data_IF_434171778604
#
_entry.id   IF_434171778604
#
_cell.length_a   1.000
_cell.length_b   1.000
_cell.length_c   1.000
_cell.angle_alpha   90.00
_cell.angle_beta   90.00
_cell.angle_gamma   90.00
#
_symmetry.space_group_name_H-M   'P 1'
#
loop_
_entity.id
_entity.type
_entity.pdbx_description
1 polymer ?
#
# COMPACT_ATOMS: atom_id res chain seq x y z
N UNK A 1 9.86 35.27 -6.59
CA UNK A 1 8.85 34.16 -5.84
C UNK A 1 9.58 33.03 -6.92
N UNK A 2 9.28 33.20 -8.43
CA UNK A 2 9.52 31.87 -9.15
C UNK A 2 11.12 31.93 -9.13
N UNK A 3 12.07 32.77 -9.20
CA UNK A 3 13.33 32.23 -8.81
C UNK A 3 14.04 31.66 -8.05
N UNK A 4 13.32 31.86 -6.36
CA UNK A 4 13.59 30.83 -5.61
C UNK A 4 12.63 29.79 -5.54
N UNK A 5 11.98 29.94 -6.13
CA UNK A 5 11.60 28.16 -6.47
C UNK A 5 12.03 27.03 -7.43
N UNK A 6 13.03 27.93 -8.43
CA UNK A 6 13.71 26.97 -9.54
C UNK A 6 14.98 26.86 -8.70
N UNK A 7 15.56 27.55 -7.81
CA UNK A 7 16.81 27.27 -6.90
C UNK A 7 16.87 26.22 -6.10
N UNK A 8 15.38 26.03 -5.29
CA UNK A 8 14.75 25.36 -4.38
C UNK A 8 14.95 23.67 -4.91
N UNK A 9 14.14 23.85 -6.37
CA UNK A 9 13.81 22.23 -7.13
C UNK A 9 15.66 21.82 -7.75
N UNK A 10 16.44 22.78 -7.97
CA UNK A 10 17.65 22.57 -8.68
C UNK A 10 17.99 21.99 -7.65
N UNK A 11 18.63 22.67 -6.28
CA UNK A 11 19.33 22.13 -5.14
C UNK A 11 18.55 21.07 -4.68
N UNK A 12 17.37 20.52 -4.69
CA UNK A 12 16.99 19.43 -4.26
C UNK A 12 17.23 18.27 -5.62
N UNK A 13 17.15 18.59 -7.11
CA UNK A 13 17.92 17.47 -7.85
C UNK A 13 19.11 17.20 -7.83
N UNK A 14 19.95 17.84 -7.27
CA UNK A 14 21.15 17.89 -7.09
C UNK A 14 21.64 17.32 -5.66
N UNK A 15 20.96 17.18 -4.70
CA UNK A 15 21.00 16.31 -3.49
C UNK A 15 20.37 14.80 -3.54
N UNK A 16 19.69 14.68 -4.52
CA UNK A 16 18.89 13.66 -5.35
C UNK A 16 20.39 12.13 -6.21
N UNK A 17 20.69 13.30 -6.84
CA UNK A 17 22.01 12.80 -7.31
C UNK A 17 22.96 12.37 -6.87
N UNK A 18 23.47 13.54 -5.62
CA UNK A 18 24.07 12.51 -4.64
C UNK A 18 24.05 11.60 -4.08
N UNK A 19 22.87 10.94 -4.18
CA UNK A 19 22.67 10.04 -3.49
C UNK A 19 22.07 10.69 -1.64
N UNK A 20 22.45 11.57 -1.74
CA UNK A 20 22.25 12.14 0.28
C UNK A 20 20.96 11.78 0.82
N UNK A 21 19.94 11.83 -0.51
CA UNK A 21 18.37 12.04 -0.08
C UNK A 21 17.95 10.28 0.05
N UNK A 22 17.98 9.49 1.49
CA UNK A 22 16.94 8.68 1.06
C UNK A 22 15.96 8.85 1.13
N UNK A 23 14.93 7.49 0.55
CA UNK A 23 13.71 7.64 0.79
C UNK A 23 12.78 7.78 1.78
N UNK A 24 13.28 7.63 3.05
CA UNK A 24 12.73 8.12 4.42
C UNK A 24 12.85 9.75 4.57
N UNK A 25 14.46 10.36 3.95
CA UNK A 25 14.28 11.76 4.57
C UNK A 25 13.54 12.82 3.21
N UNK A 26 13.52 12.35 1.78
CA UNK A 26 12.27 12.92 0.87
C UNK A 26 11.04 13.19 1.87
N UNK A 27 10.76 11.72 2.27
CA UNK A 27 9.07 11.86 2.76
C UNK A 27 9.05 13.05 3.26
N UNK A 28 10.14 13.37 4.87
CA UNK A 28 9.93 14.33 5.70
C UNK A 28 10.29 15.75 4.72
N UNK A 29 10.83 15.81 4.11
CA UNK A 29 11.37 17.04 3.54
C UNK A 29 9.29 17.13 2.34
N UNK A 30 8.54 16.27 2.03
CA UNK A 30 7.61 16.44 1.16
C UNK A 30 6.65 16.89 2.26
N UNK A 31 6.63 16.00 3.83
CA UNK A 31 5.66 16.39 4.69
C UNK A 31 6.01 17.98 5.19
N UNK A 32 7.10 18.76 5.06
CA UNK A 32 7.37 19.80 5.88
C UNK A 32 6.92 20.77 4.62
N UNK A 33 7.02 20.20 3.56
CA UNK A 33 6.67 21.45 2.29
C UNK A 33 5.09 21.23 2.44
N UNK A 34 4.25 20.40 2.27
CA UNK A 34 2.74 20.16 2.45
C UNK A 34 2.12 21.21 3.82
N UNK A 35 3.01 21.09 4.77
CA UNK A 35 2.54 21.71 6.56
C UNK A 35 2.66 22.77 6.05
N UNK A 36 3.74 23.59 5.23
CA UNK A 36 4.79 25.23 5.20
C UNK A 36 3.16 25.17 4.11
N UNK A 37 3.11 24.84 3.06
CA UNK A 37 1.79 25.32 2.09
C UNK A 37 0.41 25.57 2.83
N UNK A 38 -0.03 24.67 3.34
CA UNK A 38 -1.21 24.24 4.39
C UNK A 38 -0.87 25.58 5.07
N UNK A 39 -0.06 26.03 6.20
CA UNK A 39 -0.05 27.25 6.98
C UNK A 39 -0.30 28.47 6.56
N UNK A 40 0.33 28.31 5.06
CA UNK A 40 0.25 30.11 4.58
C UNK A 40 -1.07 29.99 3.44
N UNK A 41 -1.77 28.96 3.56
CA UNK A 41 -3.33 28.86 2.60
C UNK A 41 -4.67 29.38 4.09
N UNK A 42 -4.13 28.72 5.56
CA UNK A 42 -4.57 28.86 6.29
C UNK A 42 -4.49 31.04 6.43
N UNK A 43 -3.16 31.31 6.85
CA UNK A 43 -3.22 32.34 7.24
C UNK A 43 -3.90 33.41 6.11
N UNK A 44 -4.00 33.45 4.83
CA UNK A 44 -4.48 33.76 3.65
C UNK A 44 -6.10 33.87 3.78
N UNK A 45 -6.87 33.08 4.68
CA UNK A 45 -7.80 32.57 4.79
C UNK A 45 -8.99 31.33 3.61
N UNK A 46 -7.94 31.80 2.68
CA UNK A 46 -7.84 30.23 2.12
C UNK A 46 -7.90 29.14 2.22
N UNK A 47 -9.22 28.98 3.23
CA UNK A 47 -9.30 26.97 4.09
C UNK A 47 -9.84 26.34 3.36
N UNK A 48 -10.53 26.27 2.20
CA UNK A 48 -10.67 25.20 1.22
C UNK A 48 -9.48 24.91 0.57
N UNK A 49 -8.65 25.73 0.78
CA UNK A 49 -7.39 25.18 -0.50
C UNK A 49 -6.49 24.42 1.06
N UNK A 50 -6.60 24.46 2.13
CA UNK A 50 -5.49 24.09 3.51
C UNK A 50 -6.19 22.70 3.15
N UNK A 51 -7.44 22.32 3.69
CA UNK A 51 -8.16 21.48 3.56
C UNK A 51 -7.69 20.21 2.27
N UNK A 52 -8.11 20.85 0.85
CA UNK A 52 -7.27 20.20 -0.16
C UNK A 52 -5.59 19.30 -0.10
N UNK A 53 -5.16 20.40 0.46
CA UNK A 53 -3.63 19.86 0.35
C UNK A 53 -3.57 19.10 1.42
N UNK A 54 -4.13 19.48 2.56
CA UNK A 54 -4.22 18.29 3.76
C UNK A 54 -5.01 17.04 3.28
N UNK A 55 -5.76 17.09 2.53
CA UNK A 55 -6.55 15.83 1.81
C UNK A 55 -5.76 15.06 1.27
N UNK A 56 -4.80 15.95 0.11
CA UNK A 56 -3.82 14.90 -0.73
C UNK A 56 -2.96 14.35 0.07
N UNK A 57 -2.19 14.80 1.26
CA UNK A 57 -1.17 14.71 1.38
C UNK A 57 -1.67 13.43 2.64
N UNK A 58 -2.78 13.39 3.27
CA UNK A 58 -3.17 12.36 4.09
C UNK A 58 -3.19 11.09 2.96
N UNK A 59 -4.33 11.16 1.50
CA UNK A 59 -4.24 10.15 0.95
C UNK A 59 -3.01 9.10 0.27
N UNK A 60 -2.09 10.27 -0.16
CA UNK A 60 -0.74 9.66 -0.70
C UNK A 60 0.40 9.07 0.96
N UNK A 61 -0.40 9.00 1.85
CA UNK A 61 -0.02 8.92 3.32
C UNK A 61 -0.25 7.46 3.67
N UNK A 62 -1.95 7.55 3.39
CA UNK A 62 -2.59 6.63 3.69
C UNK A 62 -2.49 4.98 3.02
N UNK A 63 -2.33 5.76 1.66
CA UNK A 63 -2.19 4.07 0.64
C UNK A 63 -0.81 4.10 0.89
N UNK A 64 0.06 4.08 1.25
CA UNK A 64 1.29 3.59 1.88
C UNK A 64 1.35 2.61 3.33
N UNK A 65 0.39 3.15 3.77
CA UNK A 65 0.23 2.02 5.05
C UNK A 65 0.17 0.46 4.34
N UNK A 66 0.74 -0.49 5.39
CA UNK A 66 0.51 -1.68 4.99
C UNK A 66 -0.79 -2.19 5.55
N UNK A 67 -1.72 -2.16 4.10
CA UNK A 67 -2.71 -2.61 4.33
C UNK A 67 -2.88 -3.64 5.46
N UNK A 68 -3.45 -3.71 6.63
CA UNK A 68 -3.52 -5.00 7.75
C UNK A 68 -3.78 -6.12 6.44
N UNK A 69 -2.17 -6.87 6.76
CA UNK A 69 -1.95 -8.04 6.08
C UNK A 69 -3.05 -9.14 6.32
N UNK A 70 -3.52 -9.81 5.52
CA UNK A 70 -4.87 -11.38 5.69
C UNK A 70 -4.79 -11.26 7.35
N UNK A 71 -5.54 -11.70 7.95
CA UNK A 71 -5.81 -12.10 9.59
C UNK A 71 -4.42 -13.75 9.47
N UNK A 72 -4.42 -13.51 11.01
CA UNK A 72 -2.82 -14.34 10.89
C UNK A 72 -3.53 -16.12 10.51
N UNK A 73 -3.65 -16.25 9.95
CA UNK A 73 -4.12 -17.66 9.34
C UNK A 73 -2.86 -18.54 8.91
N UNK A 74 -3.29 -19.64 9.58
CA UNK A 74 -2.00 -19.98 9.77
C UNK A 74 -1.21 -20.95 8.32
N UNK A 75 -0.47 -21.69 7.38
CA UNK A 75 -0.46 -22.60 6.32
C UNK A 75 -1.22 -23.76 6.52
N UNK A 76 -1.53 -24.00 7.57
CA UNK A 76 -2.47 -25.51 8.00
C UNK A 76 -4.10 -24.72 7.86
N UNK A 77 -4.46 -23.80 8.37
CA UNK A 77 -5.61 -23.44 7.79
C UNK A 77 -6.20 -22.83 6.58
N UNK A 78 -5.20 -21.96 5.88
CA UNK A 78 -4.95 -21.55 4.21
C UNK A 78 -4.84 -22.60 3.39
N UNK A 79 -4.53 -23.72 3.62
CA UNK A 79 -4.52 -24.72 2.91
C UNK A 79 -5.67 -25.63 3.20
N UNK A 80 -6.24 -25.74 3.91
CA UNK A 80 -7.66 -26.68 3.91
C UNK A 80 -8.75 -25.36 3.39
N UNK A 81 -8.65 -24.31 3.50
CA UNK A 81 -9.25 -23.12 3.20
C UNK A 81 -9.45 -23.62 1.33
N UNK A 82 -8.27 -23.60 1.00
CA UNK A 82 -8.14 -23.58 -0.90
C UNK A 82 -8.57 -25.48 -0.58
N UNK A 83 -8.26 -25.81 -0.18
CA UNK A 83 -8.72 -27.55 -0.26
C UNK A 83 -7.37 -27.96 -1.06
N UNK A 84 -6.24 -27.45 -0.36
CA UNK A 84 -4.65 -27.68 -0.95
C UNK A 84 -3.76 -28.16 0.29
N UNK A 85 -2.71 -28.86 0.39
CA UNK A 85 -1.72 -29.13 1.22
C UNK A 85 -0.81 -28.09 1.31
N UNK A 86 -0.61 -27.66 2.49
CA UNK A 86 -0.04 -26.65 3.20
C UNK A 86 1.54 -26.55 2.31
N UNK A 87 1.70 -27.87 1.62
CA UNK A 87 3.24 -27.37 1.24
C UNK A 87 2.59 -27.63 -0.40
N UNK A 88 1.49 -27.15 -0.97
CA UNK A 88 1.30 -27.30 -2.07
C UNK A 88 2.12 -26.52 -3.53
N UNK A 89 2.36 -26.28 -4.24
CA UNK A 89 3.19 -25.45 -5.56
C UNK A 89 2.71 -24.10 -5.63
N UNK A 90 3.34 -23.50 -6.34
CA UNK A 90 2.53 -22.16 -6.37
C UNK A 90 1.28 -22.14 -7.51
N UNK A 91 1.56 -22.71 -8.39
CA UNK A 91 0.69 -23.25 -9.81
C UNK A 91 -0.70 -23.64 -8.80
N UNK A 92 -0.63 -24.78 -8.16
CA UNK A 92 -1.77 -25.39 -7.53
C UNK A 92 -2.61 -24.24 -6.82
N UNK A 93 -1.71 -23.44 -5.76
CA UNK A 93 -2.58 -22.28 -4.82
C UNK A 93 -2.83 -21.44 -5.64
N UNK A 94 -2.52 -20.94 -7.03
CA UNK A 94 -3.06 -20.01 -7.21
C UNK A 94 -4.20 -20.63 -8.88
N UNK A 95 -3.72 -22.04 -9.19
CA UNK A 95 -4.92 -22.45 -9.44
C UNK A 95 -6.50 -22.79 -8.75
N UNK A 96 -6.64 -23.55 -7.64
CA UNK A 96 -7.45 -23.29 -6.33
C UNK A 96 -7.88 -21.93 -5.92
N UNK A 97 -7.15 -20.91 -5.85
CA UNK A 97 -7.71 -19.40 -5.69
C UNK A 97 -8.58 -19.34 -6.13
N UNK A 98 -8.35 -19.29 -8.12
CA UNK A 98 -9.08 -19.16 -9.28
C UNK A 98 -10.55 -19.22 -8.89
N UNK A 99 -10.50 -20.79 -8.93
CA UNK A 99 -12.02 -21.17 -9.07
C UNK A 99 -12.98 -21.15 -7.58
N UNK A 100 -11.79 -20.80 -6.55
CA UNK A 100 -13.28 -20.01 -5.44
C UNK A 100 -13.08 -18.95 -5.18
N UNK A 101 -12.36 -17.93 -5.85
CA UNK A 101 -12.57 -16.28 -5.96
C UNK A 101 -13.56 -16.18 -6.82
N UNK A 102 -13.93 -17.03 -7.88
CA UNK A 102 -14.79 -16.57 -8.80
C UNK A 102 -16.26 -17.25 -8.50
N UNK A 103 -16.57 -18.19 -7.48
CA UNK A 103 -17.33 -18.49 -6.32
C UNK A 103 -18.16 -17.48 -5.77
N UNK A 104 -16.99 -16.68 -5.02
CA UNK A 104 -17.24 -15.65 -3.81
C UNK A 104 -17.45 -14.45 -4.48
N UNK A 105 -17.51 -14.52 -5.04
CA UNK A 105 -17.76 -12.51 -6.08
C UNK A 105 -19.47 -12.49 -5.32
N UNK A 106 -19.30 -11.17 -4.96
CA UNK A 106 -20.74 -10.85 -4.89
C UNK A 106 -21.80 -10.91 -5.74
N UNK A 107 -21.52 -11.01 -7.06
CA UNK A 107 -22.75 -11.45 -8.31
C UNK A 107 -22.78 -12.44 -8.16
N UNK A 108 -22.01 -13.79 -7.67
CA UNK A 108 -22.58 -14.88 -7.63
C UNK A 108 -23.03 -15.73 -6.16
N UNK A 109 -23.67 -15.10 -5.45
CA UNK A 109 -23.91 -14.75 -4.03
C UNK A 109 -23.24 -15.09 -3.03
N UNK A 110 -21.23 -14.85 -3.23
CA UNK A 110 -20.47 -14.50 -2.33
C UNK A 110 -20.57 -13.59 -1.38
N UNK A 111 -19.39 -13.34 -0.53
CA UNK A 111 -19.68 -12.20 0.14
C UNK A 111 -18.12 -11.51 -0.19
N UNK A 112 -18.02 -10.06 0.13
CA UNK A 112 -16.80 -9.18 -0.26
C UNK A 112 -15.90 -10.08 1.26
N UNK A 113 -16.08 -10.49 2.21
CA UNK A 113 -15.73 -10.96 3.55
C UNK A 113 -15.06 -12.52 2.83
N UNK A 114 -15.82 -13.24 2.34
CA UNK A 114 -15.79 -14.53 1.73
C UNK A 114 -14.17 -14.02 0.59
N UNK A 115 -14.59 -13.57 -0.27
CA UNK A 115 -13.17 -13.46 -1.32
C UNK A 115 -12.04 -12.35 -0.30
N UNK A 116 -12.29 -11.85 1.00
CA UNK A 116 -11.35 -11.47 1.55
C UNK A 116 -10.47 -13.06 2.18
N UNK A 117 -10.85 -13.33 2.79
CA UNK A 117 -10.52 -14.97 3.13
C UNK A 117 -9.73 -15.79 2.17
N UNK A 118 -10.61 -15.98 0.92
CA UNK A 118 -9.54 -16.35 -0.18
C UNK A 118 -8.16 -15.88 -0.56
N UNK A 119 -8.43 -14.85 -0.77
CA UNK A 119 -7.28 -13.99 -0.57
C UNK A 119 -6.11 -14.07 0.39
N UNK A 120 -6.64 -13.90 1.58
CA UNK A 120 -5.66 -13.87 2.41
C UNK A 120 -4.83 -15.69 2.94
N UNK A 121 -5.49 -16.90 2.57
CA UNK A 121 -5.23 -17.79 2.26
C UNK A 121 -4.14 -18.06 1.25
N UNK A 122 -4.01 -17.66 0.28
CA UNK A 122 -3.41 -17.55 -1.18
C UNK A 122 -1.92 -16.79 -0.89
N UNK A 123 -2.25 -15.39 -0.31
CA UNK A 123 -1.02 -14.81 0.19
C UNK A 123 -0.44 -15.28 1.34
N UNK A 124 -0.50 -16.26 2.51
CA UNK A 124 -0.01 -17.17 3.45
C UNK A 124 0.40 -18.05 2.87
N UNK A 125 -0.34 -19.06 1.81
CA UNK A 125 0.59 -20.08 1.29
C UNK A 125 2.02 -20.14 0.15
N UNK A 126 1.49 -18.57 -0.39
CA UNK A 126 2.42 -18.17 -1.04
C UNK A 126 3.57 -17.33 -0.29
N UNK A 127 3.46 -17.15 0.99
CA UNK A 127 4.40 -16.80 1.87
C UNK A 127 5.06 -17.83 1.85
N UNK A 128 4.82 -19.06 2.90
CA UNK A 128 4.98 -20.07 3.26
C UNK A 128 6.00 -20.82 2.26
N UNK A 129 5.38 -20.82 1.18
CA UNK A 129 6.38 -21.72 -0.26
C UNK A 129 7.63 -20.98 -0.20
N UNK A 130 7.78 -19.44 -0.11
CA UNK A 130 8.79 -18.81 -0.28
C UNK A 130 9.78 -18.89 1.09
N UNK A 131 9.43 -18.93 2.42
CA UNK A 131 10.06 -18.96 3.60
C UNK A 131 10.51 -20.63 3.50
N UNK A 132 10.02 -21.54 2.86
CA UNK A 132 10.28 -23.03 3.11
C UNK A 132 11.69 -23.32 1.97
N UNK A 133 11.38 -22.48 0.78
CA UNK A 133 12.69 -22.38 -0.18
C UNK A 133 13.32 -21.57 0.02
N UNK A 134 13.58 -20.94 0.95
CA UNK A 134 15.16 -19.75 1.48
C UNK A 134 16.07 -20.68 2.26
#
# INVERSE_FOLDING_TARGET
>A
MIVVLALAAGALGALWYAGALTPARLRWIGLAAAATLALRLLMTGQWLGALAVAGVTAWLALDRLPRRRSSDMSPQEAGRLLGLSPEAGAVEINAAWRRLITEAHPDKGGSAEASARINAARDTLLKHLRDTKR
#
